data_IF_238918062940
#
_entry.id   IF_238918062940
#
_cell.length_a   1.000
_cell.length_b   1.000
_cell.length_c   1.000
_cell.angle_alpha   90.00
_cell.angle_beta   90.00
_cell.angle_gamma   90.00
#
_symmetry.space_group_name_H-M   'P 1'
#
loop_
_entity.id
_entity.type
_entity.pdbx_description
1 polymer ?
#
# COMPACT_ATOMS: atom_id res chain seq x y z
N UNK A 1 17.48 27.27 13.46
CA UNK A 1 16.71 26.05 13.90
C UNK A 1 16.28 25.40 12.30
N UNK A 2 16.73 24.20 12.01
CA UNK A 2 16.31 23.67 10.28
C UNK A 2 15.24 23.61 10.39
N UNK A 3 14.86 23.76 9.15
CA UNK A 3 13.22 23.67 8.62
C UNK A 3 13.10 22.01 8.29
N UNK A 4 12.08 21.45 8.31
CA UNK A 4 11.94 20.77 7.76
C UNK A 4 12.04 20.48 6.34
N UNK A 5 12.66 19.45 5.79
CA UNK A 5 13.40 19.43 4.51
C UNK A 5 11.95 18.20 3.75
N UNK A 6 12.02 18.42 2.19
CA UNK A 6 10.63 18.11 1.34
C UNK A 6 10.66 16.52 1.68
N UNK A 7 12.32 15.73 2.00
CA UNK A 7 11.40 14.17 2.16
C UNK A 7 10.92 13.67 3.41
N UNK A 8 11.51 14.68 4.67
CA UNK A 8 10.49 14.47 5.73
C UNK A 8 9.41 14.91 5.57
N UNK A 9 9.01 15.93 5.08
CA UNK A 9 7.46 15.90 4.77
C UNK A 9 6.75 15.31 4.43
N UNK A 10 7.39 14.50 2.67
CA UNK A 10 6.88 13.35 2.32
C UNK A 10 6.70 12.24 3.01
N UNK A 11 7.54 11.53 3.97
CA UNK A 11 7.67 10.61 4.75
C UNK A 11 6.43 10.97 5.92
N UNK A 12 6.30 11.99 6.26
CA UNK A 12 5.34 12.84 7.35
C UNK A 12 3.50 12.11 6.69
N UNK A 13 3.43 12.75 5.47
CA UNK A 13 2.53 12.24 4.83
C UNK A 13 2.23 10.93 4.49
N UNK A 14 2.96 10.59 3.98
CA UNK A 14 3.22 9.04 3.66
C UNK A 14 2.62 8.13 5.06
N UNK A 15 2.83 8.57 6.12
CA UNK A 15 2.69 7.68 7.40
C UNK A 15 1.40 8.02 7.90
N UNK A 16 1.12 9.62 7.38
CA UNK A 16 -0.27 9.90 8.17
C UNK A 16 -1.04 9.18 7.31
N UNK A 17 -1.22 9.05 5.63
CA UNK A 17 -2.33 8.37 5.44
C UNK A 17 -2.43 6.60 5.53
N UNK A 18 -1.17 5.91 5.92
CA UNK A 18 -1.37 4.63 6.55
C UNK A 18 -1.96 4.80 8.05
N UNK A 19 -1.81 5.85 8.71
CA UNK A 19 -2.53 5.87 9.82
C UNK A 19 -4.07 6.05 9.90
N UNK A 20 -4.52 7.08 8.88
CA UNK A 20 -5.84 7.41 8.41
C UNK A 20 -6.46 6.24 8.32
N UNK A 21 -5.77 5.18 7.49
CA UNK A 21 -6.45 4.02 6.21
C UNK A 21 -6.43 2.81 7.65
N UNK A 22 -5.49 2.79 8.75
CA UNK A 22 -5.53 1.98 9.70
C UNK A 22 -6.78 2.09 10.86
N UNK A 23 -6.69 3.73 11.07
CA UNK A 23 -8.07 3.97 11.83
C UNK A 23 -9.44 4.23 11.42
N UNK A 24 -9.56 4.05 10.20
CA UNK A 24 -10.95 3.91 9.41
C UNK A 24 -11.00 2.71 9.64
N UNK A 25 -10.51 1.37 9.84
CA UNK A 25 -11.03 0.11 9.97
C UNK A 25 -10.76 -0.13 11.68
N UNK A 26 -10.40 0.19 12.14
CA UNK A 26 -10.17 -0.28 13.51
C UNK A 26 -11.76 -1.11 14.39
N UNK A 27 -13.03 -0.39 14.01
CA UNK A 27 -13.67 0.27 14.46
C UNK A 27 -14.84 -0.93 13.77
N UNK A 28 -14.46 -1.82 12.85
CA UNK A 28 -15.48 -2.57 11.83
C UNK A 28 -15.57 -3.96 12.52
N UNK A 29 -16.14 -4.64 12.60
CA UNK A 29 -16.95 -6.08 12.50
C UNK A 29 -16.39 -6.66 12.04
N UNK A 30 -16.28 -8.02 11.45
CA UNK A 30 -15.94 -8.96 10.52
C UNK A 30 -16.92 -8.80 9.23
N UNK A 31 -18.18 -8.58 9.63
CA UNK A 31 -19.08 -8.32 8.80
C UNK A 31 -19.15 -6.98 7.75
N UNK A 32 -18.66 -5.94 8.75
CA UNK A 32 -18.64 -4.71 8.25
C UNK A 32 -17.41 -4.63 7.36
N UNK A 33 -16.27 -5.32 7.76
CA UNK A 33 -15.24 -5.27 6.77
C UNK A 33 -15.17 -6.35 5.28
N UNK A 34 -16.63 -7.00 5.67
CA UNK A 34 -16.72 -7.48 4.16
C UNK A 34 -17.69 -7.02 3.37
N UNK A 35 -18.51 -6.24 4.12
CA UNK A 35 -19.60 -5.59 3.19
C UNK A 35 -19.21 -4.88 2.25
N UNK A 36 -19.88 -5.14 1.16
CA UNK A 36 -19.78 -4.46 -0.37
C UNK A 36 -21.04 -4.22 -0.78
N UNK A 37 -21.38 -2.95 -1.07
CA UNK A 37 -22.74 -2.59 -2.30
C UNK A 37 -22.52 -3.42 -3.37
N UNK A 38 -22.71 -3.13 -4.85
CA UNK A 38 -22.77 -3.84 -6.15
C UNK A 38 -21.57 -2.92 -6.69
N UNK A 39 -20.46 -3.61 -7.53
CA UNK A 39 -19.88 -2.49 -8.08
C UNK A 39 -19.05 -1.65 -7.19
N UNK A 40 -18.73 -2.50 -6.14
CA UNK A 40 -17.65 -2.25 -5.29
C UNK A 40 -16.62 -3.29 -5.01
N UNK A 41 -15.58 -2.93 -4.08
CA UNK A 41 -14.47 -3.48 -3.23
C UNK A 41 -15.01 -3.62 -1.61
N UNK A 42 -14.82 -5.11 -1.07
CA UNK A 42 -14.98 -4.65 0.24
C UNK A 42 -14.09 -3.91 1.08
N UNK A 43 -14.33 -3.62 2.33
CA UNK A 43 -13.50 -2.72 3.40
C UNK A 43 -12.04 -3.59 3.02
N UNK A 44 -12.47 -4.86 3.55
CA UNK A 44 -10.97 -5.33 3.40
C UNK A 44 -10.37 -5.50 2.32
N UNK A 45 -10.77 -6.19 1.37
CA UNK A 45 -9.90 -5.28 0.25
C UNK A 45 -9.27 -4.48 -0.20
N UNK A 46 -9.76 -3.07 0.26
CA UNK A 46 -9.34 -1.99 0.15
C UNK A 46 -8.34 -1.40 0.82
N UNK A 47 -8.49 -2.73 2.02
CA UNK A 47 -7.31 -2.04 3.16
C UNK A 47 -5.84 -2.89 3.08
N UNK A 48 -6.46 -4.60 2.43
CA UNK A 48 -5.42 -5.43 1.86
C UNK A 48 -4.52 -4.92 0.50
N UNK A 49 -5.50 -4.15 -0.16
CA UNK A 49 -5.21 -3.67 -1.50
C UNK A 49 -3.63 -2.76 -1.24
N UNK A 50 -3.79 -1.82 0.11
CA UNK A 50 -2.86 -0.50 0.49
C UNK A 50 -1.83 -1.42 0.69
N UNK A 51 -1.86 -2.11 1.58
CA UNK A 51 -1.31 -3.17 2.31
C UNK A 51 -0.39 -3.41 1.28
N UNK A 52 -0.43 -4.61 0.12
CA UNK A 52 0.20 -4.65 -0.43
C UNK A 52 0.87 -4.15 -1.00
N UNK A 53 0.20 -2.98 -1.69
CA UNK A 53 0.83 -1.89 -2.49
C UNK A 53 1.99 -1.37 -1.83
N UNK A 54 2.05 -0.88 -0.42
CA UNK A 54 3.13 -0.44 0.55
C UNK A 54 3.86 -1.11 0.30
N UNK A 55 3.68 -2.40 0.82
CA UNK A 55 4.85 -3.59 0.79
C UNK A 55 5.44 -4.02 -0.59
N UNK A 56 4.83 -3.88 -1.76
CA UNK A 56 5.56 -4.10 -2.58
C UNK A 56 6.30 -2.73 -2.92
N UNK A 57 5.93 -1.38 -2.67
CA UNK A 57 6.66 -0.47 -3.04
C UNK A 57 7.93 -0.13 -2.30
N UNK A 58 7.59 -0.31 -0.84
CA UNK A 58 9.38 0.03 -0.24
C UNK A 58 10.29 -1.17 -0.64
N UNK A 59 9.63 -2.67 -0.85
CA UNK A 59 10.65 -3.95 -1.57
C UNK A 59 11.67 -3.26 -2.76
N UNK A 60 10.56 -2.18 -3.44
CA UNK A 60 11.21 -1.59 -4.38
C UNK A 60 11.73 -0.34 -4.30
N UNK A 61 11.03 0.42 -3.71
CA UNK A 61 12.27 2.00 -2.98
C UNK A 61 13.38 1.45 -2.51
N UNK A 62 14.19 0.55 -2.12
CA UNK A 62 15.84 0.52 -2.05
C UNK A 62 16.37 0.41 -3.20
N UNK A 63 15.77 -0.84 -4.34
CA UNK A 63 16.72 -0.72 -5.41
C UNK A 63 16.55 0.46 -6.33
N UNK A 64 15.74 1.29 -6.30
CA UNK A 64 15.73 2.73 -7.75
C UNK A 64 16.92 3.71 -7.58
N UNK A 65 17.52 3.41 -6.52
CA UNK A 65 19.05 4.25 -6.94
C UNK A 65 20.21 3.39 -5.81
N UNK A 66 21.57 3.62 -6.44
CA UNK A 66 22.20 3.16 -5.59
C UNK A 66 22.42 3.67 -4.49
N UNK A 67 22.68 4.97 -3.80
CA UNK A 67 22.42 5.11 -2.47
C UNK A 67 21.62 4.98 -1.88
N UNK A 68 19.82 4.87 -2.68
CA UNK A 68 19.19 3.93 -1.86
C UNK A 68 19.41 2.84 -1.24
N UNK A 69 20.27 1.43 -2.19
CA UNK A 69 20.79 0.22 -2.10
C UNK A 69 21.30 0.73 -0.93
N UNK A 70 22.49 1.28 -1.32
CA UNK A 70 23.58 1.30 0.09
C UNK A 70 22.83 1.93 1.80
N UNK A 71 21.67 2.41 1.54
CA UNK A 71 21.11 3.34 2.75
C UNK A 71 20.41 2.42 3.44
N UNK A 72 19.18 1.75 2.43
CA UNK A 72 17.81 1.02 3.14
C UNK A 72 18.43 -0.28 3.26
N UNK A 73 19.28 -0.91 2.63
CA UNK A 73 19.62 -2.36 2.44
C UNK A 73 18.23 -3.53 1.65
N UNK A 74 18.55 -4.54 1.70
CA UNK A 74 17.03 -5.22 1.07
C UNK A 74 15.85 -5.41 2.10
N UNK A 75 15.17 -4.97 1.00
CA UNK A 75 13.30 -4.94 1.83
C UNK A 75 12.74 -5.99 1.41
N UNK A 76 12.94 -7.36 1.54
CA UNK A 76 11.78 -8.33 0.96
C UNK A 76 10.52 -8.09 1.23
N UNK A 77 9.36 -8.32 0.67
CA UNK A 77 8.09 -7.68 1.16
C UNK A 77 8.21 -8.94 1.96
N UNK A 78 7.04 -8.25 3.14
CA UNK A 78 6.16 -9.09 4.08
C UNK A 78 5.65 -9.96 4.01
N UNK A 79 5.18 -9.95 2.55
CA UNK A 79 4.08 -11.04 2.10
C UNK A 79 4.73 -11.85 1.34
N UNK A 80 6.03 -11.74 0.80
CA UNK A 80 6.55 -12.94 0.37
C UNK A 80 7.48 -13.57 1.37
N UNK A 81 8.34 -12.83 2.61
CA UNK A 81 8.76 -13.54 2.90
C UNK A 81 8.20 -14.23 4.30
N UNK A 82 6.77 -14.29 4.56
CA UNK A 82 6.10 -14.92 5.56
C UNK A 82 5.15 -15.67 4.72
N UNK A 83 5.57 -15.68 3.48
CA UNK A 83 4.30 -16.77 2.54
C UNK A 83 2.99 -16.51 2.46
N UNK A 84 2.49 -15.14 2.67
CA UNK A 84 0.94 -14.87 3.10
C UNK A 84 0.18 -15.42 2.28
N UNK A 85 0.55 -15.82 0.87
CA UNK A 85 -0.07 -16.54 -0.32
C UNK A 85 -0.75 -17.83 0.01
N UNK A 86 -0.07 -18.30 0.50
CA UNK A 86 0.24 -19.98 0.40
C UNK A 86 -0.83 -19.90 2.28
N UNK A 87 -0.34 -19.21 3.11
CA UNK A 87 -0.96 -19.22 4.53
C UNK A 87 -2.48 -19.09 4.15
N UNK A 88 -2.52 -18.14 3.33
CA UNK A 88 -4.10 -17.94 3.29
C UNK A 88 -4.91 -18.42 2.16
N UNK A 89 -4.34 -19.32 1.47
CA UNK A 89 -4.35 -20.62 0.36
C UNK A 89 -5.20 -19.84 -0.66
N UNK A 90 -4.39 -18.97 -1.12
CA UNK A 90 -4.63 -18.36 -2.81
C UNK A 90 -3.69 -19.08 -3.55
N UNK A 91 -3.98 -18.61 -5.39
CA UNK A 91 -3.23 -19.22 -6.11
C UNK A 91 -2.67 -17.74 -6.25
N UNK A 92 -1.31 -17.80 -6.15
CA UNK A 92 -0.65 -16.60 -7.27
C UNK A 92 -1.09 -15.98 -8.37
N UNK A 93 -1.80 -17.11 -9.01
CA UNK A 93 -2.17 -16.54 -10.68
C UNK A 93 -3.78 -15.74 -9.82
N UNK A 94 -3.96 -15.88 -8.82
CA UNK A 94 -5.16 -14.82 -9.16
C UNK A 94 -5.30 -13.75 -7.96
N UNK A 95 -4.03 -13.21 -7.61
CA UNK A 95 -3.80 -12.10 -6.79
C UNK A 95 -3.24 -10.72 -7.61
N UNK A 96 -4.06 -11.08 -9.01
CA UNK A 96 -3.70 -9.90 -9.99
C UNK A 96 -2.18 -9.09 -10.06
N UNK A 97 -1.79 -8.29 -10.83
CA UNK A 97 -0.37 -8.26 -10.93
C UNK A 97 0.55 -7.86 -9.47
N UNK A 98 1.14 -8.15 -9.66
CA UNK A 98 2.80 -8.35 -8.64
C UNK A 98 1.66 -8.83 -7.13
N UNK A 99 1.13 -9.53 -7.61
CA UNK A 99 0.14 -10.26 -6.60
C UNK A 99 -0.23 -9.15 -5.36
N UNK A 100 -0.90 -7.86 -5.75
CA UNK A 100 -1.35 -6.70 -5.43
C UNK A 100 -2.52 -6.69 -5.07
N UNK A 101 -3.24 -7.61 -6.22
CA UNK A 101 -4.60 -7.21 -6.64
C UNK A 101 -5.05 -6.25 -7.80
N UNK A 102 -3.67 -5.58 -7.82
CA UNK A 102 -3.98 -4.47 -9.09
C UNK A 102 -4.69 -5.25 -10.21
N UNK A 103 -5.33 -4.68 -10.80
CA UNK A 103 -5.92 -5.15 -12.14
C UNK A 103 -7.41 -6.02 -11.61
N UNK A 104 -7.41 -6.54 -10.77
CA UNK A 104 -8.65 -7.26 -10.53
C UNK A 104 -10.27 -6.33 -10.53
N UNK A 105 -11.08 -6.88 -11.04
CA UNK A 105 -12.66 -6.50 -11.23
C UNK A 105 -13.20 -6.46 -10.01
N UNK A 106 -13.98 -5.98 -9.08
CA UNK A 106 -14.45 -5.98 -8.14
C UNK A 106 -15.23 -7.63 -7.77
N UNK A 107 -15.81 -8.90 -8.79
CA UNK A 107 -16.56 -9.49 -8.26
C UNK A 107 -15.23 -10.81 -8.50
N UNK A 108 -14.07 -10.20 -9.00
CA UNK A 108 -12.98 -11.53 -8.81
C UNK A 108 -12.31 -10.64 -7.16
N UNK A 109 -11.89 -9.64 -6.97
CA UNK A 109 -11.36 -9.71 -5.46
C UNK A 109 -12.31 -9.64 -4.74
N UNK A 110 -13.85 -10.22 -4.93
CA UNK A 110 -14.91 -10.67 -3.80
C UNK A 110 -14.69 -12.26 -3.27
N UNK A 111 -13.98 -13.10 -4.20
CA UNK A 111 -13.83 -14.39 -4.23
C UNK A 111 -12.79 -14.70 -3.27
N UNK A 112 -12.04 -13.41 -3.21
CA UNK A 112 -10.69 -13.79 -2.08
C UNK A 112 -10.77 -14.02 -0.93
N UNK A 113 -10.89 -15.03 -0.14
CA UNK A 113 -11.00 -15.78 1.08
C UNK A 113 -10.25 -15.02 1.78
N UNK A 114 -9.90 -13.47 1.89
CA UNK A 114 -9.20 -13.05 3.02
C UNK A 114 -9.44 -13.47 4.50
N UNK A 115 -8.50 -13.04 5.37
CA UNK A 115 -8.85 -13.98 6.36
C UNK A 115 -9.38 -13.26 7.25
N UNK A 116 -9.34 -13.73 8.98
CA UNK A 116 -10.19 -12.72 10.17
C UNK A 116 -9.66 -11.48 9.98
N UNK A 117 -10.41 -10.51 10.41
CA UNK A 117 -10.17 -9.31 10.81
C UNK A 117 -8.63 -9.02 11.86
N UNK A 118 -7.73 -10.05 12.59
CA UNK A 118 -7.14 -9.74 13.46
C UNK A 118 -5.56 -9.97 12.32
N UNK A 119 -6.02 -11.25 11.73
CA UNK A 119 -4.91 -11.47 11.33
C UNK A 119 -4.58 -10.93 9.93
N UNK A 120 -5.94 -10.12 9.35
CA UNK A 120 -5.35 -9.39 8.21
C UNK A 120 -5.00 -7.99 8.84
N UNK A 121 -6.00 -7.01 9.75
CA UNK A 121 -5.06 -6.25 10.18
C UNK A 121 -3.14 -6.61 10.83
N UNK A 122 -3.16 -7.42 11.46
CA UNK A 122 -1.72 -7.89 11.63
C UNK A 122 -0.62 -7.69 10.33
N UNK A 123 -1.19 -8.35 9.60
CA UNK A 123 -0.14 -8.37 7.81
C UNK A 123 -0.47 -6.60 7.62
N UNK A 124 -1.54 -5.81 7.36
CA UNK A 124 -1.72 -4.84 6.89
C UNK A 124 -0.63 -3.47 8.05
N UNK A 125 -0.63 -3.93 9.46
CA UNK A 125 0.40 -3.04 10.11
C UNK A 125 1.73 -2.93 10.14
N UNK A 126 2.05 -4.40 9.62
CA UNK A 126 3.26 -4.98 9.31
C UNK A 126 4.26 -4.02 8.11
N UNK A 127 3.26 -4.53 6.98
CA UNK A 127 3.55 -4.05 5.88
C UNK A 127 3.80 -2.39 5.85
N UNK A 128 2.43 -1.70 6.43
CA UNK A 128 2.53 0.06 6.42
C UNK A 128 3.96 0.17 7.54
N UNK A 129 4.42 -0.49 8.93
CA UNK A 129 5.31 -0.04 9.34
C UNK A 129 6.82 -0.54 8.57
N UNK A 130 6.42 -1.32 7.68
CA UNK A 130 7.70 -1.99 6.42
C UNK A 130 8.21 -0.32 5.42
N UNK A 131 7.02 -0.37 5.09
CA UNK A 131 6.73 1.09 3.85
C UNK A 131 7.23 2.95 4.89
N UNK A 132 6.67 2.67 6.16
CA UNK A 132 7.13 3.75 7.26
C UNK A 132 8.28 3.90 6.99
N UNK A 133 9.45 2.94 7.56
CA UNK A 133 10.76 2.87 7.80
C UNK A 133 11.07 3.20 6.19
N UNK A 134 11.03 2.84 5.13
CA UNK A 134 11.57 2.80 3.94
C UNK A 134 11.75 4.09 3.55
N UNK A 135 10.67 4.52 3.39
CA UNK A 135 10.40 6.18 2.94
C UNK A 135 10.89 7.18 4.19
N UNK A 136 10.90 7.26 5.12
CA UNK A 136 11.93 7.88 6.12
C UNK A 136 13.43 7.65 6.06
N UNK A 137 13.39 6.62 5.63
CA UNK A 137 15.29 7.38 4.72
C UNK A 137 15.86 7.76 3.40
N UNK A 138 14.55 8.13 2.83
CA UNK A 138 14.70 8.98 1.63
C UNK A 138 15.36 10.48 2.09
N UNK A 139 15.78 10.95 1.36
CA UNK A 139 16.45 12.46 1.44
C UNK A 139 16.01 13.52 0.05
N UNK A 140 16.37 14.74 1.06
CA UNK A 140 15.55 15.60 -0.53
C UNK A 140 16.78 15.09 -1.62
N UNK A 141 17.77 14.84 -1.42
CA UNK A 141 18.67 14.58 -2.83
C UNK A 141 18.71 13.74 -3.89
N UNK A 142 18.08 12.55 -2.96
CA UNK A 142 16.97 11.35 -3.76
C UNK A 142 15.95 11.37 -4.52
N UNK A 143 15.11 12.78 -4.16
CA UNK A 143 13.79 12.60 -4.71
C UNK A 143 13.89 13.24 -5.84
N UNK A 144 15.17 13.63 -6.84
CA UNK A 144 15.26 13.97 -8.10
C UNK A 144 15.93 12.75 -8.29
N UNK A 145 16.45 11.95 -8.12
CA UNK A 145 16.82 10.45 -9.02
C UNK A 145 16.50 9.84 -9.89
N UNK A 146 15.89 9.52 -10.66
CA UNK A 146 16.00 8.38 -11.83
C UNK A 146 14.99 7.86 -11.17
N UNK A 147 14.19 6.77 -10.91
CA UNK A 147 14.08 5.42 -10.40
C UNK A 147 14.36 4.61 -11.30
N UNK A 148 15.23 3.82 -10.86
CA UNK A 148 15.75 2.64 -11.90
C UNK A 148 14.74 1.58 -11.13
N UNK A 149 14.10 0.56 -12.07
CA UNK A 149 12.93 -0.32 -11.49
C UNK A 149 13.49 -1.63 -12.36
N UNK A 150 13.34 -3.20 -11.88
CA UNK A 150 13.48 -3.66 -12.92
C UNK A 150 11.97 -4.28 -13.51
N UNK A 151 11.99 -4.41 -15.05
CA UNK A 151 10.58 -4.48 -15.52
C UNK A 151 9.78 -5.52 -14.67
N UNK A 152 9.71 -6.69 -14.12
CA UNK A 152 9.18 -7.83 -13.76
C UNK A 152 8.64 -7.09 -12.68
N UNK A 153 8.66 -6.57 -11.92
CA UNK A 153 8.32 -6.13 -10.96
C UNK A 153 7.36 -4.72 -10.73
N UNK A 154 7.63 -4.53 -12.24
CA UNK A 154 6.48 -2.89 -12.34
C UNK A 154 6.00 -3.21 -13.92
N UNK A 155 5.27 -3.87 -14.27
CA UNK A 155 5.02 -4.87 -15.62
C UNK A 155 3.94 -3.95 -16.72
N UNK A 156 3.31 -3.12 -15.55
CA UNK A 156 2.37 -1.97 -16.29
C UNK A 156 3.14 -0.71 -16.85
N UNK A 157 4.52 -1.13 -16.29
CA UNK A 157 5.12 0.32 -17.34
C UNK A 157 5.57 -0.49 -18.68
N UNK A 158 5.52 0.42 -19.84
CA UNK A 158 5.59 -0.06 -20.49
C UNK A 158 7.41 0.52 -21.51
N UNK A 159 8.21 1.22 -20.57
CA UNK A 159 9.48 1.65 -21.26
C UNK A 159 10.26 2.20 -19.85
N UNK A 160 11.40 1.90 -19.77
CA UNK A 160 12.26 2.23 -18.44
C UNK A 160 12.38 3.91 -18.55
N UNK A 161 12.31 4.61 -19.69
CA UNK A 161 11.73 6.03 -19.46
C UNK A 161 10.46 6.69 -18.72
N UNK A 162 9.77 5.85 -18.39
CA UNK A 162 8.42 5.99 -17.84
C UNK A 162 8.35 5.82 -16.08
N UNK A 163 9.32 5.54 -15.73
CA UNK A 163 10.00 5.42 -14.01
C UNK A 163 9.68 6.60 -13.25
N UNK A 164 10.24 7.93 -13.97
CA UNK A 164 10.39 8.86 -13.55
C UNK A 164 11.12 8.99 -12.00
N UNK A 165 10.90 9.86 -11.24
CA UNK A 165 12.15 10.28 -10.10
C UNK A 165 11.57 9.30 -8.50
N UNK A 166 12.64 9.16 -8.11
CA UNK A 166 11.99 8.59 -6.36
C UNK A 166 11.14 9.73 -5.89
N UNK A 167 11.03 11.02 -5.79
CA UNK A 167 9.50 11.26 -5.17
C UNK A 167 8.35 11.44 -5.72
N UNK A 168 8.73 11.23 -7.00
CA UNK A 168 7.04 10.69 -8.11
C UNK A 168 6.67 9.48 -7.64
N UNK A 169 7.25 8.35 -7.31
CA UNK A 169 6.63 7.12 -7.13
C UNK A 169 6.39 7.25 -4.78
N UNK A 170 7.03 8.03 -4.40
CA UNK A 170 6.55 8.33 -3.14
C UNK A 170 5.06 9.09 -3.28
N UNK A 171 4.71 10.19 -3.71
CA UNK A 171 3.94 10.67 -4.39
C UNK A 171 2.45 10.07 -4.84
N UNK A 172 2.90 9.00 -5.86
CA UNK A 172 2.25 7.68 -6.35
C UNK A 172 1.73 7.20 -5.46
N UNK A 173 2.46 6.66 -4.62
CA UNK A 173 1.94 5.87 -3.11
C UNK A 173 0.63 6.58 -2.21
N UNK A 174 1.15 7.53 -1.92
CA UNK A 174 0.26 8.84 -0.92
C UNK A 174 -0.53 9.01 -2.09
N UNK A 175 -1.16 9.48 -3.38
CA UNK A 175 -2.31 9.46 -4.02
C UNK A 175 -3.26 8.36 -4.00
N UNK A 176 -2.39 7.16 -4.12
CA UNK A 176 -3.11 5.36 -4.22
C UNK A 176 -3.96 5.54 -2.97
N UNK A 177 -2.71 5.49 -1.82
CA UNK A 177 -3.54 5.26 -0.06
C UNK A 177 -4.82 6.42 -0.23
N UNK A 178 -4.51 7.57 -0.45
CA UNK A 178 -5.43 8.61 -0.31
C UNK A 178 -7.06 7.78 -1.27
N UNK A 179 -6.77 7.67 -2.19
CA UNK A 179 -8.04 7.06 -2.68
C UNK A 179 -8.53 5.79 -2.18
N UNK A 180 -7.82 5.04 -2.19
CA UNK A 180 -8.63 3.38 -1.28
C UNK A 180 -8.93 4.17 -0.13
N UNK A 181 -8.54 5.13 0.95
CA UNK A 181 -8.60 5.27 1.75
C UNK A 181 -10.19 5.96 1.91
N UNK A 182 -10.85 6.59 0.89
CA UNK A 182 -11.71 7.95 0.40
C UNK A 182 -12.74 6.64 -0.12
N UNK A 183 -12.34 5.30 -0.54
CA UNK A 183 -13.56 4.51 -0.66
C UNK A 183 -13.71 3.68 0.40
N UNK A 184 -12.91 3.24 1.42
CA UNK A 184 -13.19 2.36 2.85
C UNK A 184 -14.26 3.81 3.28
N UNK A 185 -14.04 5.42 3.75
CA UNK A 185 -14.41 6.41 4.47
C UNK A 185 -16.01 5.95 3.50
N UNK A 186 -16.41 6.41 2.08
CA UNK A 186 -17.15 5.88 1.94
C UNK A 186 -18.23 4.65 1.99
N UNK A 187 -17.57 3.79 1.98
CA UNK A 187 -18.09 2.52 2.30
C UNK A 187 -18.64 2.48 3.72
N UNK A 188 -17.74 3.14 4.26
CA UNK A 188 -18.16 3.03 6.41
C UNK A 188 -19.83 3.85 6.18
N UNK A 189 -19.67 5.22 5.82
CA UNK A 189 -20.55 6.36 5.39
C UNK A 189 -22.19 5.09 5.17
N UNK A 190 -22.07 4.18 3.98
CA UNK A 190 -22.73 3.55 3.48
C UNK A 190 -23.33 2.60 4.46
N UNK A 191 -22.74 2.00 4.96
CA UNK A 191 -22.76 1.27 6.07
C UNK A 191 -23.65 1.85 7.56
N UNK A 192 -23.74 2.98 7.22
CA UNK A 192 -24.43 4.28 8.47
C UNK A 192 -23.36 4.53 9.11
N UNK A 193 -22.09 4.18 9.45
CA UNK A 193 -20.94 4.37 10.40
C UNK A 193 -20.03 5.62 10.02
N UNK A 194 -19.29 6.58 11.07
CA UNK A 194 -19.27 8.45 11.00
C UNK A 194 -17.51 8.11 10.13
N UNK A 195 -17.40 8.62 9.45
CA UNK A 195 -16.24 8.58 8.62
C UNK A 195 -14.99 9.35 9.98
N UNK A 196 -13.85 9.00 9.65
CA UNK A 196 -12.78 9.79 10.10
C UNK A 196 -12.02 11.03 10.52
N UNK A 197 -12.85 11.91 9.19
CA UNK A 197 -12.44 13.36 8.88
C UNK A 197 -13.31 14.23 9.43
N UNK A 198 -14.56 13.50 10.01
CA UNK A 198 -15.35 14.67 9.99
C UNK A 198 -16.12 14.84 12.24
N UNK A 199 -14.64 14.17 12.86
CA UNK A 199 -14.61 13.62 14.06
C UNK A 199 -15.49 14.95 14.65
#
# INVERSE_FOLDING_TARGET
MSGMTMAEALAIIYTLNHTNALEAVVDLDEEKLRWRPPRSNSVAFNIWHIARWADHFQSILSTMTPTLRERVGPTPEVWARAGFAAKWGFLESELGTVQTGMGMDEDVSAKLALPGKDELLSYVKDAFRSADRAVRMVRDDDLTQPAELEADRVPWLSSPTQYGTVGSWIATGIRHEARHLGMIEALKGAAGLRGTATR
#
